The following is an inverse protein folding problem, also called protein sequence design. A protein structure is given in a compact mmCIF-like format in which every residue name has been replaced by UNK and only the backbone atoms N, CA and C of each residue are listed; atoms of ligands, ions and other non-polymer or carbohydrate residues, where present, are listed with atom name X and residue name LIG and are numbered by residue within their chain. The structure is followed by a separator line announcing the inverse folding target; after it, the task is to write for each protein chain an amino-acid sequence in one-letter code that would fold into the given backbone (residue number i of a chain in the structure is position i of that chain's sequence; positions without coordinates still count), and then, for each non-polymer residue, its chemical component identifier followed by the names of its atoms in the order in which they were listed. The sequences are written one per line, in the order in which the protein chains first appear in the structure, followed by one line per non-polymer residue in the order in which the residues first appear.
data_IF_310743237186
#
_entry.id   IF_310743237186
#
_cell.length_a   1.000
_cell.length_b   1.000
_cell.length_c   1.000
_cell.angle_alpha   90.00
_cell.angle_beta   90.00
_cell.angle_gamma   90.00
#
_symmetry.space_group_name_H-M   'P 1'
#
loop_
_entity.id
_entity.type
_entity.pdbx_description
1 polymer ?
#
# COMPACT_ATOMS: atom_id res chain seq x y z
N UNK A 1 12.24 14.10 -9.48
CA UNK A 1 11.32 13.43 -9.15
C UNK A 1 10.77 12.18 -10.25
N UNK A 2 10.62 11.32 -9.69
CA UNK A 2 9.96 9.95 -10.41
C UNK A 2 8.98 10.24 -10.83
N UNK A 3 9.08 9.87 -12.22
CA UNK A 3 7.38 9.77 -13.09
C UNK A 3 5.84 9.59 -12.32
N UNK A 4 6.27 8.38 -11.70
CA UNK A 4 5.31 7.55 -11.24
C UNK A 4 5.75 7.03 -9.53
N UNK A 5 4.82 6.86 -8.92
CA UNK A 5 4.85 6.71 -7.18
C UNK A 5 5.76 4.93 -7.45
N UNK A 6 5.09 4.38 -8.44
CA UNK A 6 6.01 3.08 -8.17
C UNK A 6 7.47 3.31 -8.49
N UNK A 7 7.58 4.20 -10.10
CA UNK A 7 9.17 3.89 -9.58
C UNK A 7 10.04 4.76 -8.18
N UNK A 8 9.30 5.43 -8.05
CA UNK A 8 9.98 5.72 -6.33
C UNK A 8 10.30 4.97 -5.59
N UNK A 9 9.09 4.18 -5.08
CA UNK A 9 9.18 3.25 -4.74
C UNK A 9 9.99 1.75 -4.70
N UNK A 10 10.21 1.80 -6.07
CA UNK A 10 10.92 0.66 -6.49
C UNK A 10 13.11 1.04 -6.63
N UNK A 11 13.02 2.39 -6.41
CA UNK A 11 14.20 3.30 -6.44
C UNK A 11 14.41 2.96 -5.00
N UNK A 12 13.78 2.95 -4.03
CA UNK A 12 14.07 3.22 -2.55
C UNK A 12 14.27 2.07 -1.78
N UNK A 13 13.39 0.50 -2.35
CA UNK A 13 13.17 -0.20 -1.72
C UNK A 13 13.66 -1.46 -2.50
N UNK A 14 13.81 -1.25 -3.87
CA UNK A 14 14.08 -2.54 -4.98
C UNK A 14 12.75 -3.15 -5.41
N UNK A 15 13.06 -4.38 -6.34
CA UNK A 15 11.64 -5.18 -6.64
C UNK A 15 12.38 -6.57 -6.90
N UNK A 16 11.39 -7.45 -6.24
CA UNK A 16 11.84 -8.96 -6.27
C UNK A 16 11.50 -9.32 -7.64
N UNK A 17 10.67 -8.81 -8.67
CA UNK A 17 10.46 -9.48 -9.11
C UNK A 17 10.52 -9.18 -10.94
N UNK A 18 11.54 -7.88 -10.96
CA UNK A 18 12.43 -7.64 -11.80
C UNK A 18 13.71 -6.42 -11.23
N UNK A 19 14.78 -6.56 -12.45
CA UNK A 19 16.32 -5.59 -11.50
C UNK A 19 15.63 -4.52 -11.21
N UNK A 20 15.85 -3.92 -10.21
CA UNK A 20 16.09 -2.39 -9.72
C UNK A 20 17.00 -1.27 -10.76
N UNK A 21 16.33 -0.81 -11.31
CA UNK A 21 17.06 -0.04 -12.26
C UNK A 21 17.97 1.03 -11.47
N UNK A 22 19.25 1.29 -12.15
CA UNK A 22 19.93 2.23 -11.68
C UNK A 22 19.17 3.77 -11.34
N UNK A 23 19.17 4.44 -9.96
CA UNK A 23 18.41 5.65 -9.82
C UNK A 23 19.21 6.38 -9.59
N UNK A 24 19.31 7.52 -10.26
CA UNK A 24 20.67 8.58 -9.49
C UNK A 24 19.92 9.57 -8.86
N UNK A 25 18.53 9.65 -7.80
CA UNK A 25 18.00 10.29 -7.49
C UNK A 25 18.41 10.34 -6.07
N UNK A 26 17.99 11.62 -5.06
CA UNK A 26 17.99 11.41 -3.97
C UNK A 26 17.19 10.47 -3.35
N UNK A 27 18.02 9.49 -2.31
CA UNK A 27 16.91 8.29 -1.86
C UNK A 27 16.14 8.33 -0.15
N UNK A 28 16.25 9.09 -0.09
CA UNK A 28 15.74 10.34 1.09
C UNK A 28 14.44 9.81 1.01
N UNK A 29 13.84 8.87 1.95
CA UNK A 29 12.39 8.31 2.38
C UNK A 29 11.42 9.46 2.37
N UNK A 30 11.66 10.38 2.71
CA UNK A 30 10.82 11.93 3.06
C UNK A 30 10.28 12.24 2.29
N UNK A 31 10.66 12.17 0.40
CA UNK A 31 10.17 12.76 -0.44
C UNK A 31 8.89 11.82 -0.62
N UNK A 32 9.38 10.37 -1.05
CA UNK A 32 8.70 9.20 -0.76
C UNK A 32 7.14 9.66 -0.35
N UNK A 33 6.94 9.88 1.50
CA UNK A 33 6.43 10.09 2.51
C UNK A 33 5.27 10.90 1.88
N UNK A 34 6.52 12.14 0.90
CA UNK A 34 5.49 13.30 0.94
C UNK A 34 4.95 13.05 -0.62
N UNK A 35 5.31 12.60 -1.60
CA UNK A 35 4.52 11.94 -2.58
C UNK A 35 3.63 11.04 -2.82
N UNK A 36 3.82 10.21 -1.52
CA UNK A 36 2.73 9.36 -1.66
C UNK A 36 1.43 9.76 -0.51
N UNK A 37 1.61 10.89 0.35
CA UNK A 37 0.71 10.99 1.07
C UNK A 37 -0.43 12.35 0.58
N UNK A 38 0.35 12.38 -0.80
CA UNK A 38 -0.48 13.46 -2.10
C UNK A 38 -0.72 12.63 -2.94
N UNK A 39 -0.81 11.25 -3.32
CA UNK A 39 -1.06 10.73 -4.17
C UNK A 39 -2.63 10.12 -4.51
N UNK A 40 -2.81 10.38 -5.77
CA UNK A 40 -4.97 9.90 -5.94
C UNK A 40 -4.71 8.10 -5.67
N UNK A 41 -5.95 7.88 -5.17
CA UNK A 41 -6.00 6.49 -5.08
C UNK A 41 -5.38 4.92 -6.04
N UNK A 42 -5.51 5.53 -7.52
CA UNK A 42 -5.00 4.96 -8.50
C UNK A 42 -3.89 4.66 -8.59
N UNK A 43 -3.05 5.77 -8.25
CA UNK A 43 -1.67 5.64 -8.16
C UNK A 43 -0.95 4.67 -7.00
N UNK A 44 -1.57 4.59 -5.86
CA UNK A 44 -1.08 3.71 -4.67
C UNK A 44 -1.80 2.51 -5.14
N UNK A 45 -2.74 2.68 -5.86
CA UNK A 45 -3.21 0.66 -6.21
C UNK A 45 -2.40 0.50 -7.18
N UNK A 46 -2.23 1.24 -8.10
CA UNK A 46 -1.09 0.51 -9.59
C UNK A 46 0.52 0.35 -8.33
N UNK A 47 0.98 1.14 -7.74
CA UNK A 47 1.97 1.07 -6.70
C UNK A 47 2.04 -0.44 -6.34
N UNK A 48 0.61 -0.65 -5.58
CA UNK A 48 0.80 -1.71 -4.75
C UNK A 48 0.56 -2.98 -5.09
N UNK A 49 -0.39 -3.00 -6.81
CA UNK A 49 -0.19 -4.41 -7.21
C UNK A 49 0.82 -4.48 -8.07
N UNK A 50 1.98 -3.78 -8.61
CA UNK A 50 3.36 -4.23 -8.80
C UNK A 50 4.45 -4.31 -8.06
N UNK A 51 4.68 -3.75 -7.21
CA UNK A 51 5.13 -3.77 -5.70
C UNK A 51 5.25 -5.43 -4.65
N UNK A 52 3.83 -5.25 -4.17
CA UNK A 52 3.00 -6.03 -3.88
C UNK A 52 2.28 -6.95 -4.23
N UNK A 53 2.28 -7.97 -5.40
CA UNK A 53 1.52 -8.93 -5.80
C UNK A 53 0.80 -9.78 -5.30
N UNK A 54 1.74 -10.55 -4.29
CA UNK A 54 1.32 -11.08 -2.86
C UNK A 54 1.37 -10.60 -1.90
N UNK A 55 0.37 -10.77 -0.68
CA UNK A 55 0.22 -10.03 0.55
C UNK A 55 1.85 -10.49 1.28
N UNK A 56 1.98 -11.41 1.07
CA UNK A 56 3.36 -11.88 1.64
C UNK A 56 4.66 -11.39 1.18
N UNK A 57 4.12 -11.29 -0.33
CA UNK A 57 5.85 -10.85 -0.97
C UNK A 57 5.73 -9.71 -1.60
N UNK A 58 6.73 -8.72 -1.08
CA UNK A 58 6.46 -7.12 -1.71
C UNK A 58 8.17 -6.73 -0.77
N UNK A 59 8.34 -6.16 -1.62
CA UNK A 59 9.38 -5.11 -1.21
C UNK A 59 9.66 -3.83 -0.23
N UNK A 60 8.03 -3.37 -0.51
CA UNK A 60 7.94 -2.23 0.52
C UNK A 60 7.93 -2.38 2.04
N UNK A 61 8.56 -1.93 2.63
CA UNK A 61 8.39 -1.97 4.03
C UNK A 61 7.11 -1.92 4.90
N UNK A 62 6.94 -2.46 5.53
CA UNK A 62 5.54 -2.62 6.36
C UNK A 62 4.75 -1.13 6.81
N UNK A 63 5.57 -0.40 7.58
CA UNK A 63 4.76 0.63 7.17
C UNK A 63 4.67 1.35 5.64
N UNK A 64 4.87 0.94 4.87
CA UNK A 64 4.83 1.91 3.86
C UNK A 64 3.17 1.07 3.11
N UNK A 65 3.27 0.06 3.08
CA UNK A 65 1.89 -0.91 2.83
C UNK A 65 1.10 -0.37 3.65
N UNK A 66 1.02 -0.49 4.51
CA UNK A 66 -0.25 -0.21 5.79
C UNK A 66 -0.36 1.39 5.57
N UNK A 67 0.79 2.12 5.03
CA UNK A 67 0.01 3.79 5.31
C UNK A 67 -0.56 3.89 3.63
N UNK A 68 -0.09 3.11 2.83
CA UNK A 68 -0.95 2.95 1.63
C UNK A 68 -2.44 2.99 1.51
N UNK A 69 -2.58 1.57 2.50
CA UNK A 69 -4.11 1.01 2.46
C UNK A 69 -4.65 2.26 3.01
N UNK A 70 -4.73 2.52 3.98
CA UNK A 70 -5.13 4.08 4.80
C UNK A 70 -5.38 4.91 4.22
N UNK A 71 -4.17 5.33 3.13
CA UNK A 71 -4.25 6.30 2.06
C UNK A 71 -5.18 6.12 1.19
N UNK A 72 -5.72 4.88 0.66
CA UNK A 72 -6.23 4.87 -0.13
C UNK A 72 -8.20 4.37 0.64
N UNK A 73 -8.16 4.10 1.32
CA UNK A 73 -9.30 3.95 2.06
C UNK A 73 -10.15 5.09 2.55
N UNK A 74 -9.28 6.06 2.81
CA UNK A 74 -9.69 7.18 3.14
C UNK A 74 -10.60 8.16 2.15
N UNK A 75 -9.60 7.60 0.87
CA UNK A 75 -10.23 8.33 -0.68
C UNK A 75 -11.38 7.16 -1.39
N UNK A 76 -11.51 6.17 -0.79
CA UNK A 76 -12.44 4.98 -1.35
C UNK A 76 -13.14 4.62 0.04
N UNK A 77 -13.90 4.94 0.69
CA UNK A 77 -14.45 4.69 1.91
C UNK A 77 -15.56 3.64 1.89
N UNK A 78 -15.88 3.18 0.38
CA UNK A 78 -17.19 2.31 0.38
C UNK A 78 -16.71 1.35 -0.75
N UNK A 79 -15.54 1.05 -0.64
CA UNK A 79 -15.11 -0.37 -1.15
C UNK A 79 -14.71 -1.51 -0.08
N UNK A 80 -15.71 -2.46 -0.52
CA UNK A 80 -15.50 -3.56 0.17
C UNK A 80 -14.06 -4.99 -0.32
N UNK A 81 -14.17 -4.35 -0.94
CA UNK A 81 -12.77 -5.21 -1.69
C UNK A 81 -11.61 -4.96 -0.82
N UNK A 82 -11.49 -3.82 -1.27
CA UNK A 82 -10.37 -2.78 -1.03
C UNK A 82 -10.24 -2.83 0.83
N UNK A 83 -11.62 -2.73 1.59
CA UNK A 83 -11.29 -3.31 2.85
C UNK A 83 -10.70 -4.28 3.69
N UNK A 84 -11.25 -5.49 2.78
CA UNK A 84 -10.58 -6.32 2.64
C UNK A 84 -9.53 -6.96 2.57
N UNK A 85 -9.02 -6.18 1.84
CA UNK A 85 -7.44 -6.39 1.36
C UNK A 85 -6.66 -6.16 2.01
N UNK A 86 -7.02 -4.31 2.67
CA UNK A 86 -6.25 -4.02 4.07
C UNK A 86 -6.74 -4.56 5.06
N UNK A 87 -7.12 -5.32 5.35
CA UNK A 87 -7.25 -6.38 6.89
C UNK A 87 -6.04 -7.50 6.09
N UNK A 88 -6.00 -8.02 5.10
CA UNK A 88 -5.29 -9.35 5.02
C UNK A 88 -3.82 -8.94 5.13
N UNK A 89 -3.41 -7.51 5.05
CA UNK A 89 -2.53 -6.74 5.02
C UNK A 89 -1.52 -6.94 6.41
N UNK A 90 -2.79 -6.12 7.23
CA UNK A 90 -2.68 -5.83 8.56
C UNK A 90 -2.43 -7.42 9.27
N UNK A 91 -3.75 -8.39 9.39
CA UNK A 91 -3.12 -9.77 9.81
C UNK A 91 -1.64 -10.86 9.51
N UNK A 92 -1.04 -10.48 8.54
CA UNK A 92 0.41 -10.42 8.46
C UNK A 92 1.60 -10.23 9.22
N UNK A 93 1.44 -8.93 9.79
CA UNK A 93 2.36 -8.08 10.87
C UNK A 93 2.03 -8.25 11.87
N UNK A 94 1.12 -9.20 12.51
CA UNK A 94 1.17 -9.34 14.31
C UNK A 94 -0.07 -8.90 14.77
N UNK A 95 -0.30 -8.97 15.97
CA UNK A 95 -1.54 -8.82 16.41
C UNK A 95 -1.72 -7.46 17.11
N UNK A 96 -0.71 -6.41 16.87
CA UNK A 96 -0.97 -4.89 17.03
C UNK A 96 -2.16 -4.61 16.38
N UNK A 97 -2.52 -5.09 14.99
CA UNK A 97 -2.93 -4.50 14.01
C UNK A 97 -4.71 -5.64 14.19
N UNK A 98 -4.86 -6.44 14.81
CA UNK A 98 -5.88 -6.95 14.68
C UNK A 98 -7.04 -6.71 14.86
N UNK A 99 -7.33 -5.61 15.85
CA UNK A 99 -8.24 -4.63 15.84
C UNK A 99 -8.72 -4.30 14.98
N UNK A 100 -8.16 -3.60 13.99
CA UNK A 100 -8.60 -2.74 13.00
C UNK A 100 -8.88 -3.71 11.54
N UNK A 101 -8.47 -4.47 11.65
CA UNK A 101 -8.23 -5.85 10.73
C UNK A 101 -9.43 -6.35 10.59
N UNK A 102 -10.30 -6.21 11.51
CA UNK A 102 -11.32 -7.17 11.91
C UNK A 102 -12.70 -6.27 12.27
N UNK A 103 -11.99 -4.80 12.14
CA UNK A 103 -13.44 -3.83 12.18
C UNK A 103 -13.30 -3.65 10.21
N UNK A 104 -12.29 -3.24 9.34
CA UNK A 104 -12.49 -3.56 8.13
C UNK A 104 -13.19 -4.25 7.60
N UNK A 105 -12.91 -5.53 8.00
CA UNK A 105 -13.66 -6.72 7.71
C UNK A 105 -15.18 -6.51 7.80
N UNK A 106 -15.45 -6.48 9.01
CA UNK A 106 -16.56 -6.10 9.46
C UNK A 106 -17.74 -5.31 8.56
N UNK A 107 -16.88 -4.00 8.36
CA UNK A 107 -17.45 -2.73 8.03
C UNK A 107 -17.67 -3.22 6.24
N UNK A 108 -16.97 -4.01 5.55
CA UNK A 108 -16.67 -4.79 4.87
C UNK A 108 -18.04 -5.66 4.28
N UNK A 109 -18.37 -6.46 5.35
CA UNK A 109 -19.25 -7.23 5.36
C UNK A 109 -20.58 -6.36 5.31
N UNK A 110 -20.90 -5.16 6.02
CA UNK A 110 -22.24 -4.79 6.34
C UNK A 110 -22.45 -3.70 5.15
N UNK A 111 -21.25 -3.11 4.37
CA UNK A 111 -21.53 -2.74 3.09
C UNK A 111 -22.06 -3.25 1.99
N UNK A 112 -21.56 -4.78 1.72
CA UNK A 112 -22.28 -5.76 0.99
C UNK A 112 -23.55 -6.03 1.34
N UNK A 113 -24.08 -6.40 2.55
CA UNK A 113 -25.38 -6.63 2.95
C UNK A 113 -26.39 -5.63 2.76
N UNK A 114 -26.37 -4.49 2.20
CA UNK A 114 -26.97 -3.32 2.07
C UNK A 114 -26.97 -3.08 0.86
#
# INVERSE_FOLDING_TARGET
MHSTLTEHARCLYGDEYRPTPECDLDHQERYFLEELTFAGADSILAMLRELCPHVVDGHLPVWACNLSYRLVLLQRPDEPALMRKAAENLWLHGPDWDDIAADLTRRADALEAG
#
